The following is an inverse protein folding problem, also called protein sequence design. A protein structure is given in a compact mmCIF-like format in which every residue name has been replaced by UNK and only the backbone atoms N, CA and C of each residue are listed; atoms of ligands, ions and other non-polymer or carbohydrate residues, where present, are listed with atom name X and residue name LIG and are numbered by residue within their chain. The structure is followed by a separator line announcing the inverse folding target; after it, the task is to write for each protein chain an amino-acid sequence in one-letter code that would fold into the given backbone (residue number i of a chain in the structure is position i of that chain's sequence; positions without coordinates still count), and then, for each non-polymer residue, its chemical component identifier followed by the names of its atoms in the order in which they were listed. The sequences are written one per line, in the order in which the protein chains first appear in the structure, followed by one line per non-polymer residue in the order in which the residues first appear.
data_IF_282746379407
#
_entry.id   IF_282746379407
#
_cell.length_a   1.000
_cell.length_b   1.000
_cell.length_c   1.000
_cell.angle_alpha   90.00
_cell.angle_beta   90.00
_cell.angle_gamma   90.00
#
_symmetry.space_group_name_H-M   'P 1'
#
loop_
_entity.id
_entity.type
_entity.pdbx_description
1 polymer ?
#
# COMPACT_ATOMS: atom_id res chain seq x y z
N UNK A 1 -3.80 102.11 -86.73
CA UNK A 1 -3.47 101.01 -86.18
C UNK A 1 -4.62 100.17 -86.25
N UNK A 2 -4.26 99.29 -87.35
CA UNK A 2 -4.22 97.67 -87.02
C UNK A 2 -4.68 97.07 -86.62
N UNK A 3 -5.85 95.79 -86.89
CA UNK A 3 -6.81 95.11 -86.72
C UNK A 3 -5.75 93.66 -86.18
N UNK A 4 -6.17 92.58 -85.22
CA UNK A 4 -6.96 91.39 -86.08
C UNK A 4 -7.71 90.40 -84.76
N UNK A 5 -8.04 89.45 -85.56
CA UNK A 5 -9.97 89.12 -85.61
C UNK A 5 -10.29 87.50 -85.06
N UNK A 6 -11.37 86.93 -85.19
CA UNK A 6 -12.10 85.76 -84.55
C UNK A 6 -12.03 84.95 -84.31
N UNK A 7 -12.38 83.78 -83.72
CA UNK A 7 -13.59 83.03 -84.36
C UNK A 7 -14.47 82.35 -83.72
N UNK A 8 -14.98 81.34 -84.53
CA UNK A 8 -16.15 80.83 -84.53
C UNK A 8 -16.63 79.84 -84.00
N UNK A 9 -17.50 79.18 -82.93
CA UNK A 9 -18.14 77.67 -82.73
C UNK A 9 -19.54 77.64 -83.05
N UNK A 10 -19.13 76.50 -82.85
CA UNK A 10 -20.81 75.54 -82.82
C UNK A 10 -21.10 74.48 -82.11
N UNK A 11 -21.87 73.55 -81.91
CA UNK A 11 -23.02 72.96 -81.44
C UNK A 11 -22.60 72.22 -79.88
N UNK A 12 -23.84 72.18 -78.99
CA UNK A 12 -24.18 71.27 -78.72
C UNK A 12 -25.25 70.52 -78.44
N UNK A 13 -25.24 69.40 -78.92
CA UNK A 13 -26.39 68.24 -78.58
C UNK A 13 -26.64 67.24 -77.66
N UNK A 14 -26.95 67.53 -76.60
CA UNK A 14 -27.17 67.18 -74.96
C UNK A 14 -27.47 65.18 -75.60
N UNK A 15 -26.92 64.60 -75.24
CA UNK A 15 -26.73 63.23 -75.18
C UNK A 15 -27.68 62.56 -74.17
N UNK A 16 -28.14 61.73 -73.48
CA UNK A 16 -29.36 61.16 -72.56
C UNK A 16 -28.25 60.15 -71.88
N UNK A 17 -28.44 59.76 -70.38
CA UNK A 17 -27.60 58.49 -69.72
C UNK A 17 -28.27 57.89 -69.62
N UNK A 18 -27.57 56.13 -69.55
CA UNK A 18 -28.25 55.38 -69.52
C UNK A 18 -27.97 54.64 -67.94
N UNK A 19 -28.51 53.73 -67.62
CA UNK A 19 -28.73 52.75 -66.25
C UNK A 19 -28.01 51.64 -66.44
N UNK A 20 -27.38 51.84 -65.48
CA UNK A 20 -26.09 50.59 -65.27
C UNK A 20 -26.21 49.52 -64.74
N UNK A 21 -27.13 48.66 -65.28
CA UNK A 21 -27.22 47.22 -65.03
C UNK A 21 -26.50 46.34 -65.32
N UNK A 22 -25.74 45.58 -63.75
CA UNK A 22 -24.52 44.46 -63.95
C UNK A 22 -24.77 43.07 -64.86
N UNK A 23 -23.19 43.32 -65.76
CA UNK A 23 -23.93 42.32 -66.98
C UNK A 23 -24.08 40.88 -66.32
N UNK A 24 -24.11 40.06 -67.18
CA UNK A 24 -23.88 38.52 -66.52
C UNK A 24 -22.46 38.14 -65.88
N UNK A 25 -21.49 38.42 -66.55
CA UNK A 25 -19.58 38.40 -66.49
C UNK A 25 -19.79 39.18 -65.11
N UNK A 26 -20.50 40.06 -64.56
CA UNK A 26 -19.91 40.99 -63.17
C UNK A 26 -21.08 40.10 -61.79
N UNK A 27 -21.54 39.40 -62.40
CA UNK A 27 -22.58 38.48 -60.98
C UNK A 27 -21.48 37.41 -61.07
N UNK A 28 -20.96 36.70 -61.99
CA UNK A 28 -20.11 35.80 -61.79
C UNK A 28 -18.54 36.01 -61.01
N UNK A 29 -17.75 37.34 -61.47
CA UNK A 29 -16.96 37.44 -60.89
C UNK A 29 -16.94 37.68 -59.48
N UNK A 30 -18.25 38.08 -59.13
CA UNK A 30 -18.82 38.57 -57.67
C UNK A 30 -19.04 37.48 -56.86
N UNK A 31 -19.30 36.78 -57.51
CA UNK A 31 -19.69 34.85 -57.16
C UNK A 31 -18.28 34.35 -56.88
N UNK A 32 -17.38 34.73 -57.81
CA UNK A 32 -15.75 33.83 -57.91
C UNK A 32 -14.93 34.66 -56.70
N UNK A 33 -15.52 35.85 -56.53
CA UNK A 33 -15.00 36.50 -55.31
C UNK A 33 -15.23 35.63 -53.86
N UNK A 34 -16.44 35.76 -54.17
CA UNK A 34 -16.68 35.41 -52.71
C UNK A 34 -16.41 33.78 -52.20
N UNK A 35 -16.50 32.56 -53.30
CA UNK A 35 -16.46 31.67 -53.28
C UNK A 35 -14.44 31.92 -52.90
N UNK A 36 -13.36 32.52 -53.53
CA UNK A 36 -12.22 32.60 -53.36
C UNK A 36 -12.21 32.75 -51.90
N UNK A 37 -12.60 33.81 -51.53
CA UNK A 37 -12.44 34.34 -49.89
C UNK A 37 -12.86 33.10 -48.51
N UNK A 38 -14.44 32.30 -49.35
CA UNK A 38 -14.68 31.12 -48.55
C UNK A 38 -13.38 29.73 -48.13
N UNK A 39 -13.02 30.13 -49.69
CA UNK A 39 -11.74 28.98 -49.60
C UNK A 39 -10.41 29.46 -48.46
N UNK A 40 -9.86 30.69 -48.68
CA UNK A 40 -9.23 31.40 -47.37
C UNK A 40 -9.38 31.11 -46.37
N UNK A 41 -10.94 31.14 -45.88
CA UNK A 41 -11.44 30.50 -44.62
C UNK A 41 -11.26 28.94 -44.05
N UNK A 42 -11.50 28.48 -44.99
CA UNK A 42 -11.65 26.90 -45.34
C UNK A 42 -9.42 26.83 -44.80
N UNK A 43 -9.31 27.17 -45.36
CA UNK A 43 -7.54 27.28 -45.46
C UNK A 43 -7.09 27.36 -43.94
N UNK A 44 -7.39 28.49 -43.40
CA UNK A 44 -7.21 28.89 -42.20
C UNK A 44 -7.55 28.22 -40.64
N UNK A 45 -9.12 27.50 -41.39
CA UNK A 45 -9.72 26.59 -39.97
C UNK A 45 -8.80 25.32 -40.68
N UNK A 46 -8.73 24.50 -41.74
CA UNK A 46 -7.76 23.18 -41.58
C UNK A 46 -6.52 23.65 -41.21
N UNK A 47 -5.63 24.71 -41.18
CA UNK A 47 -4.25 25.10 -40.59
C UNK A 47 -4.69 25.11 -39.20
N UNK A 48 -5.50 25.60 -38.48
CA UNK A 48 -5.65 25.85 -37.42
C UNK A 48 -6.33 24.01 -36.39
N UNK A 49 -6.96 23.65 -37.38
CA UNK A 49 -7.32 21.66 -36.78
C UNK A 49 -5.99 20.96 -37.05
N UNK A 50 -5.23 21.27 -37.91
CA UNK A 50 -4.07 20.13 -38.05
C UNK A 50 -3.16 20.61 -37.06
N UNK A 51 -2.87 21.90 -36.63
CA UNK A 51 -2.33 22.05 -35.11
C UNK A 51 -2.48 21.66 -34.04
N UNK A 52 -4.06 21.51 -33.93
CA UNK A 52 -4.72 21.05 -32.62
C UNK A 52 -4.64 19.98 -32.47
N UNK A 53 -4.53 18.96 -33.75
CA UNK A 53 -4.56 17.74 -33.82
C UNK A 53 -2.93 17.07 -33.68
N UNK A 54 -2.25 18.00 -34.29
CA UNK A 54 -0.59 17.60 -33.65
C UNK A 54 -0.28 17.84 -32.07
N UNK A 55 -1.30 19.04 -31.70
CA UNK A 55 -1.10 19.00 -30.04
C UNK A 55 -1.88 17.82 -29.35
N UNK A 56 -3.05 17.09 -29.51
CA UNK A 56 -3.57 16.02 -29.09
C UNK A 56 -2.34 14.71 -29.22
N UNK A 57 -1.92 14.56 -30.52
CA UNK A 57 -1.10 13.33 -30.74
C UNK A 57 0.06 13.60 -29.79
N UNK A 58 0.79 15.02 -29.24
CA UNK A 58 1.78 15.38 -28.63
C UNK A 58 1.34 14.56 -27.06
N UNK A 59 0.38 14.98 -26.72
CA UNK A 59 -0.41 14.85 -25.56
C UNK A 59 -1.06 13.84 -24.83
N UNK A 60 -1.18 12.92 -25.82
CA UNK A 60 -1.55 11.17 -26.31
C UNK A 60 0.02 10.67 -26.32
N UNK A 61 0.82 10.98 -26.72
CA UNK A 61 2.22 10.18 -26.26
C UNK A 61 2.78 10.86 -25.37
N UNK A 62 2.29 11.29 -24.96
CA UNK A 62 3.20 11.67 -22.75
C UNK A 62 2.47 10.90 -21.78
N UNK A 63 0.75 10.81 -22.50
CA UNK A 63 0.17 10.43 -21.06
C UNK A 63 0.28 8.40 -21.60
N UNK A 64 0.87 7.87 -22.72
CA UNK A 64 1.30 6.75 -22.80
C UNK A 64 2.12 6.24 -21.82
N UNK A 65 3.28 7.51 -22.32
CA UNK A 65 4.52 7.32 -21.69
C UNK A 65 4.29 7.43 -20.07
N UNK A 66 3.12 8.09 -19.46
CA UNK A 66 2.79 7.44 -18.45
C UNK A 66 2.28 6.93 -17.52
N UNK A 67 1.71 6.40 -18.27
CA UNK A 67 0.71 5.08 -18.16
C UNK A 67 1.58 4.12 -18.36
N UNK A 68 2.71 3.65 -19.04
CA UNK A 68 3.96 2.61 -18.90
C UNK A 68 4.73 2.94 -17.55
N UNK A 69 4.95 3.70 -17.49
CA UNK A 69 5.27 4.33 -15.89
C UNK A 69 4.74 3.73 -14.92
N UNK A 70 3.52 3.96 -15.00
CA UNK A 70 2.99 3.53 -13.85
C UNK A 70 2.62 2.01 -13.74
N UNK A 71 2.15 0.90 -14.84
CA UNK A 71 2.10 -0.21 -14.68
C UNK A 71 3.67 -0.73 -14.71
N UNK A 72 4.69 -0.22 -14.84
CA UNK A 72 5.78 -1.06 -14.51
C UNK A 72 5.85 -0.59 -12.63
N UNK A 73 5.11 0.51 -12.10
CA UNK A 73 5.67 0.86 -10.85
C UNK A 73 4.28 -0.21 -10.27
N UNK A 74 3.52 -0.37 -10.62
CA UNK A 74 2.08 -1.26 -10.07
C UNK A 74 3.34 -2.72 -10.04
N UNK A 75 3.54 -3.20 -11.60
CA UNK A 75 3.85 -4.70 -11.09
C UNK A 75 5.29 -4.82 -9.88
N UNK A 76 5.84 -3.66 -9.85
CA UNK A 76 7.23 -3.27 -8.58
C UNK A 76 6.20 -3.51 -7.29
N UNK A 77 5.49 -3.34 -7.20
CA UNK A 77 4.75 -2.93 -5.87
C UNK A 77 3.79 -4.40 -5.49
N UNK A 78 2.85 -5.01 -6.46
CA UNK A 78 2.44 -6.11 -6.80
C UNK A 78 3.54 -7.51 -6.23
N UNK A 79 4.63 -7.35 -6.90
CA UNK A 79 6.12 -7.96 -6.44
C UNK A 79 6.05 -7.82 -5.10
N UNK A 80 6.59 -6.79 -4.88
CA UNK A 80 6.79 -6.34 -3.26
C UNK A 80 5.63 -6.78 -2.22
N UNK A 81 4.73 -6.58 -2.49
CA UNK A 81 3.21 -6.84 -1.62
C UNK A 81 3.26 -8.67 -1.64
N UNK A 82 4.02 -9.39 -2.57
CA UNK A 82 3.29 -10.84 -2.43
C UNK A 82 4.85 -11.47 -1.22
N UNK A 83 6.04 -10.93 -1.83
CA UNK A 83 7.34 -11.20 -1.02
C UNK A 83 6.90 -10.76 0.56
N UNK A 84 6.44 -9.65 0.64
CA UNK A 84 5.95 -9.55 2.13
C UNK A 84 5.46 -10.63 2.94
N UNK A 85 3.92 -10.74 2.35
CA UNK A 85 3.43 -11.91 2.70
C UNK A 85 4.13 -13.17 2.59
N UNK A 86 5.00 -13.33 1.87
CA UNK A 86 5.67 -14.97 2.08
C UNK A 86 6.51 -14.85 3.01
N UNK A 87 7.08 -13.46 3.58
CA UNK A 87 7.90 -13.60 4.81
C UNK A 87 6.75 -13.47 6.33
N UNK A 88 5.73 -13.20 6.35
CA UNK A 88 5.11 -13.15 7.25
C UNK A 88 4.40 -14.39 7.35
N UNK A 89 4.27 -15.44 6.19
CA UNK A 89 3.84 -16.64 7.04
C UNK A 89 4.88 -17.69 7.35
N UNK A 90 6.45 -17.15 6.81
CA UNK A 90 7.58 -17.55 7.01
C UNK A 90 7.74 -17.39 8.58
N UNK A 91 7.99 -16.34 9.21
CA UNK A 91 7.55 -15.52 10.62
C UNK A 91 6.22 -16.10 11.43
N UNK A 92 5.16 -16.25 10.89
CA UNK A 92 4.04 -17.57 11.57
C UNK A 92 4.74 -18.54 12.01
N UNK A 93 5.22 -19.04 10.55
CA UNK A 93 5.46 -20.33 11.08
C UNK A 93 6.79 -20.81 12.21
N UNK A 94 8.07 -19.85 11.74
CA UNK A 94 8.90 -19.94 13.13
C UNK A 94 8.33 -19.60 13.97
N UNK A 95 7.58 -18.64 14.39
CA UNK A 95 7.03 -18.47 16.21
C UNK A 95 6.36 -20.05 16.13
N UNK A 96 5.49 -20.30 15.71
CA UNK A 96 4.34 -21.41 16.02
C UNK A 96 6.01 -22.34 16.39
N UNK A 97 6.81 -22.74 15.35
CA UNK A 97 7.92 -23.75 15.77
C UNK A 97 8.62 -23.70 17.13
N UNK A 98 8.97 -22.18 16.97
CA UNK A 98 9.72 -22.10 18.62
C UNK A 98 8.78 -22.23 19.68
N UNK A 99 7.78 -21.85 19.40
CA UNK A 99 6.60 -21.97 20.75
C UNK A 99 6.34 -23.49 21.08
N UNK A 100 6.19 -24.23 20.30
CA UNK A 100 5.82 -26.12 20.33
C UNK A 100 8.08 -26.31 20.56
N UNK A 101 8.79 -26.03 20.31
CA UNK A 101 10.19 -26.17 20.56
C UNK A 101 10.29 -25.33 22.21
N UNK A 102 9.87 -24.20 22.71
CA UNK A 102 10.10 -23.65 24.28
C UNK A 102 8.78 -24.85 24.98
N UNK A 103 7.59 -25.13 24.84
CA UNK A 103 6.61 -26.32 25.36
C UNK A 103 6.93 -27.29 25.62
N UNK A 104 8.15 -28.16 24.57
CA UNK A 104 8.44 -29.03 24.26
C UNK A 104 9.34 -29.29 25.68
N UNK A 105 10.82 -28.22 25.63
CA UNK A 105 11.50 -28.20 26.14
C UNK A 105 11.39 -27.74 28.31
N UNK A 106 10.00 -27.13 28.31
CA UNK A 106 9.50 -26.87 29.31
C UNK A 106 8.71 -28.08 30.17
N UNK A 107 8.38 -28.80 29.07
CA UNK A 107 7.28 -29.88 29.73
C UNK A 107 7.14 -30.54 30.18
N UNK A 108 8.11 -30.86 31.35
CA UNK A 108 8.67 -31.74 32.39
C UNK A 108 9.14 -30.47 33.68
N UNK A 109 8.78 -29.05 33.27
CA UNK A 109 9.16 -28.26 34.57
C UNK A 109 7.51 -27.75 34.89
N UNK A 110 8.24 -27.69 36.30
CA UNK A 110 6.50 -27.33 37.29
C UNK A 110 7.09 -26.34 38.07
N UNK A 111 5.91 -25.30 38.07
CA UNK A 111 6.66 -24.05 39.21
C UNK A 111 5.18 -24.20 39.92
N UNK A 112 5.44 -23.99 41.22
CA UNK A 112 4.99 -24.35 42.29
C UNK A 112 5.05 -22.43 43.03
N UNK A 113 3.61 -22.34 43.22
CA UNK A 113 2.97 -20.79 43.63
C UNK A 113 3.27 -20.91 44.67
N UNK A 114 3.53 -19.92 46.03
CA UNK A 114 2.90 -19.51 47.34
C UNK A 114 3.88 -20.79 48.56
N UNK A 115 5.27 -20.60 47.89
CA UNK A 115 5.97 -21.31 48.68
C UNK A 115 6.84 -19.96 49.60
N UNK A 116 6.35 -20.41 51.26
CA UNK A 116 7.22 -19.29 51.78
C UNK A 116 8.95 -18.94 51.94
N UNK A 117 9.58 -17.72 51.95
CA UNK A 117 10.50 -17.64 51.14
C UNK A 117 11.38 -18.41 52.75
N UNK A 118 12.24 -18.85 52.63
CA UNK A 118 13.25 -19.29 53.83
C UNK A 118 12.53 -20.66 54.58
N UNK A 119 11.76 -21.38 54.00
CA UNK A 119 10.81 -22.65 54.55
C UNK A 119 11.49 -23.83 53.97
N UNK A 120 12.34 -23.92 52.75
CA UNK A 120 13.02 -24.52 51.73
C UNK A 120 14.39 -25.47 52.46
N UNK A 121 15.40 -24.18 53.29
CA UNK A 121 16.49 -24.44 54.17
C UNK A 121 17.29 -24.40 52.75
N UNK A 122 18.50 -24.96 52.79
CA UNK A 122 19.96 -25.16 51.58
C UNK A 122 19.32 -25.76 50.38
N UNK A 123 18.66 -26.65 50.68
CA UNK A 123 18.40 -27.71 49.24
C UNK A 123 16.97 -27.86 49.22
N UNK A 124 16.48 -26.95 47.96
CA UNK A 124 15.38 -26.88 47.45
C UNK A 124 14.94 -28.46 46.96
N UNK A 125 15.94 -29.38 46.21
CA UNK A 125 15.36 -30.56 46.03
C UNK A 125 14.96 -31.20 46.80
N UNK A 126 15.22 -31.05 48.03
CA UNK A 126 14.93 -32.41 48.93
C UNK A 126 13.73 -31.77 49.96
N UNK A 127 13.34 -30.65 50.09
CA UNK A 127 12.16 -29.90 50.58
C UNK A 127 11.21 -30.51 49.54
N UNK A 128 11.31 -30.19 48.30
CA UNK A 128 10.19 -30.60 47.14
C UNK A 128 9.86 -31.79 47.13
N UNK A 129 11.05 -32.92 47.09
CA UNK A 129 10.94 -34.46 47.09
C UNK A 129 9.89 -34.86 48.62
N UNK A 130 10.43 -34.44 49.86
CA UNK A 130 9.17 -34.51 50.95
C UNK A 130 8.10 -33.43 51.04
N UNK A 131 7.70 -32.34 50.21
CA UNK A 131 6.64 -31.63 50.43
C UNK A 131 5.43 -32.23 49.29
N UNK A 132 6.14 -32.50 48.02
CA UNK A 132 4.41 -32.65 47.26
C UNK A 132 4.32 -33.90 47.37
N UNK A 133 4.86 -34.88 47.65
CA UNK A 133 3.72 -35.92 48.44
C UNK A 133 3.00 -35.53 49.40
N UNK A 134 3.26 -34.45 50.22
CA UNK A 134 2.41 -34.48 51.37
C UNK A 134 0.91 -33.38 50.54
N UNK A 135 1.48 -32.78 49.79
CA UNK A 135 0.65 -31.49 48.81
C UNK A 135 -0.72 -32.49 48.16
N UNK A 136 0.29 -33.24 47.48
CA UNK A 136 -0.77 -33.90 46.33
C UNK A 136 -1.17 -35.07 46.82
N UNK A 137 -1.22 -35.87 47.96
CA UNK A 137 -2.19 -36.92 48.48
C UNK A 137 -1.40 -38.32 47.49
N UNK A 138 -0.13 -37.91 46.74
CA UNK A 138 0.02 -38.94 45.40
C UNK A 138 1.37 -39.83 46.07
N UNK A 139 1.23 -41.16 45.84
CA UNK A 139 2.04 -42.23 46.11
C UNK A 139 3.39 -41.88 44.72
N UNK A 140 4.10 -41.59 44.50
CA UNK A 140 5.48 -41.15 43.69
C UNK A 140 5.84 -42.40 44.02
N UNK A 141 5.94 -43.29 42.87
CA UNK A 141 6.53 -44.69 42.90
C UNK A 141 7.42 -45.00 41.36
N UNK A 142 8.82 -44.36 41.46
CA UNK A 142 9.61 -44.63 42.33
C UNK A 142 10.02 -43.43 42.60
N UNK A 143 11.03 -42.91 43.36
CA UNK A 143 11.53 -41.38 44.26
C UNK A 143 11.09 -40.24 43.06
N UNK A 144 10.39 -39.29 42.87
CA UNK A 144 10.59 -38.29 42.25
C UNK A 144 12.01 -37.83 42.22
N UNK A 145 12.26 -37.39 41.18
CA UNK A 145 13.73 -37.03 40.75
C UNK A 145 13.60 -35.42 39.96
N UNK A 146 14.59 -34.93 40.71
CA UNK A 146 14.83 -33.77 39.61
C UNK A 146 15.91 -33.29 39.09
N UNK A 147 16.09 -32.84 38.44
CA UNK A 147 16.79 -32.51 37.49
C UNK A 147 17.73 -31.28 37.84
N UNK A 148 16.58 -30.45 38.35
CA UNK A 148 16.92 -29.37 39.25
C UNK A 148 15.53 -28.92 39.78
N UNK A 149 15.79 -27.92 40.52
CA UNK A 149 15.17 -27.16 41.24
C UNK A 149 15.50 -25.26 42.04
N UNK A 150 15.37 -24.79 41.47
CA UNK A 150 15.54 -23.18 41.88
C UNK A 150 14.21 -22.45 42.18
N UNK A 151 14.09 -21.23 42.64
CA UNK A 151 13.06 -20.19 42.62
C UNK A 151 13.86 -19.39 41.59
N UNK A 152 12.62 -19.02 40.66
CA UNK A 152 12.55 -18.21 39.79
C UNK A 152 11.97 -16.39 40.38
N UNK A 153 13.23 -15.85 40.21
CA UNK A 153 13.19 -14.15 40.72
C UNK A 153 11.91 -13.60 39.92
N UNK A 154 11.29 -12.45 40.47
CA UNK A 154 10.39 -11.77 39.56
C UNK A 154 10.41 -11.62 38.25
N UNK A 155 9.93 -11.99 37.36
CA UNK A 155 9.83 -11.22 35.83
C UNK A 155 8.29 -10.61 35.92
N UNK A 156 8.68 -9.59 35.21
CA UNK A 156 7.49 -8.41 35.21
C UNK A 156 5.61 -8.99 35.40
N UNK A 157 5.26 -10.46 35.38
CA UNK A 157 3.95 -10.81 36.19
C UNK A 157 3.50 -10.37 37.22
N UNK A 158 5.09 -10.62 38.37
CA UNK A 158 4.81 -10.76 39.48
C UNK A 158 4.06 -9.11 40.42
N UNK A 159 4.45 -8.17 39.45
CA UNK A 159 3.71 -6.90 39.63
C UNK A 159 2.44 -6.85 39.85
N UNK A 160 1.70 -7.74 39.48
CA UNK A 160 0.12 -8.57 39.58
C UNK A 160 -0.56 -8.82 41.13
N UNK A 161 0.12 -8.99 41.43
CA UNK A 161 0.39 -9.83 42.70
C UNK A 161 1.00 -9.19 43.83
N UNK A 162 0.38 -8.77 44.56
CA UNK A 162 0.58 -7.77 45.95
C UNK A 162 1.61 -8.10 47.07
N UNK A 163 2.51 -7.50 47.89
CA UNK A 163 3.92 -7.71 48.65
C UNK A 163 3.88 -8.64 49.03
N UNK A 164 2.98 -9.71 49.03
CA UNK A 164 3.43 -11.16 49.80
C UNK A 164 4.52 -12.00 49.56
N UNK A 165 5.58 -12.19 50.40
CA UNK A 165 6.71 -12.94 50.43
C UNK A 165 6.24 -14.29 49.75
N UNK A 166 5.44 -14.44 48.73
CA UNK A 166 5.13 -15.67 48.08
C UNK A 166 6.09 -15.47 46.59
N UNK A 167 7.15 -16.09 46.88
CA UNK A 167 8.21 -16.33 45.72
C UNK A 167 7.43 -17.74 44.65
N UNK A 168 8.12 -17.89 43.53
CA UNK A 168 7.80 -18.87 42.67
C UNK A 168 8.84 -20.27 42.89
N UNK A 169 8.54 -21.08 43.17
CA UNK A 169 9.76 -22.12 43.16
C UNK A 169 9.37 -22.95 41.68
N UNK A 170 10.69 -23.00 40.68
CA UNK A 170 10.32 -24.09 40.02
C UNK A 170 11.31 -24.76 39.41
N UNK A 171 11.11 -26.63 39.29
CA UNK A 171 11.77 -27.74 39.11
C UNK A 171 11.27 -28.08 38.12
N UNK A 172 12.55 -29.35 37.26
CA UNK A 172 12.20 -29.84 36.08
C UNK A 172 12.48 -31.01 36.61
N UNK A 173 11.18 -32.30 36.36
CA UNK A 173 11.34 -34.00 36.63
C UNK A 173 12.27 -34.48 35.69
N UNK A 174 13.18 -34.85 35.87
CA UNK A 174 13.76 -36.20 34.95
C UNK A 174 13.15 -37.59 34.10
N UNK A 175 12.33 -37.91 34.49
CA UNK A 175 11.77 -39.13 34.28
C UNK A 175 10.29 -38.23 34.82
N UNK A 176 8.96 -38.92 33.27
CA UNK A 176 7.59 -38.58 33.20
C UNK A 176 7.27 -39.67 34.52
N UNK A 177 6.80 -38.94 35.31
CA UNK A 177 5.42 -39.96 36.39
C UNK A 177 4.71 -40.99 35.14
N UNK A 178 5.31 -41.82 35.05
CA UNK A 178 4.54 -42.65 34.19
C UNK A 178 3.95 -43.66 35.73
N UNK A 179 2.48 -43.42 34.77
CA UNK A 179 1.37 -43.89 36.37
C UNK A 179 0.79 -43.01 37.22
N UNK A 180 0.65 -41.84 37.18
CA UNK A 180 -0.98 -41.60 37.95
C UNK A 180 -1.98 -43.04 37.89
N UNK A 181 -1.83 -43.66 38.95
CA UNK A 181 -2.68 -44.88 39.76
C UNK A 181 -3.73 -44.37 40.18
N UNK A 182 -4.91 -43.34 39.94
CA UNK A 182 -5.81 -42.48 40.75
C UNK A 182 -6.32 -44.04 41.66
N UNK A 183 -6.56 -43.78 42.73
CA UNK A 183 -6.42 -44.88 44.04
C UNK A 183 -8.00 -44.65 44.10
N UNK A 184 -8.63 -45.37 43.76
CA UNK A 184 -10.63 -45.58 43.44
C UNK A 184 -10.94 -45.76 45.18
N UNK A 185 -10.90 -44.80 45.85
CA UNK A 185 -11.87 -44.99 47.22
C UNK A 185 -13.20 -45.70 46.77
#
# INVERSE_FOLDING_TARGET
MTNPPTPSSSTESTTMSDEDHPTTMDRILQEITIVSHRIEGMDASITSLTLETKSMRFDIASFQSRVTGLEQRMGSLEAQATMSRDRDQDLLYLRSKLTDMEDRSRRDDVCLHGIPENEEGSDMQAFLSSTLPKLTSLDFDPLLEFQWAHRIGLNVLTILQGPDQSSHACCSITKPVKYFKRAQS
#
